data_IF_445163718754
#
_entry.id   IF_445163718754
#
_cell.length_a   1.000
_cell.length_b   1.000
_cell.length_c   1.000
_cell.angle_alpha   90.00
_cell.angle_beta   90.00
_cell.angle_gamma   90.00
#
_symmetry.space_group_name_H-M   'P 1'
#
loop_
_entity.id
_entity.type
_entity.pdbx_description
1 polymer ?
#
# COMPACT_ATOMS: atom_id res chain seq x y z
N UNK A 1 -54.74 38.75 25.68
CA UNK A 1 -55.13 38.32 24.85
C UNK A 1 -53.37 38.65 23.82
N UNK A 2 -53.19 37.16 24.16
CA UNK A 2 -51.40 36.64 23.97
C UNK A 2 -51.45 36.65 22.43
N UNK A 3 -50.84 37.75 21.47
CA UNK A 3 -50.13 37.66 20.53
C UNK A 3 -49.57 36.42 19.72
N UNK A 4 -49.62 35.73 19.14
CA UNK A 4 -49.04 34.46 18.92
C UNK A 4 -48.26 34.56 17.52
N UNK A 5 -46.62 35.20 17.04
CA UNK A 5 -46.84 35.60 16.16
C UNK A 5 -45.93 34.31 15.34
N UNK A 6 -46.60 34.08 14.03
CA UNK A 6 -46.74 32.74 13.28
C UNK A 6 -45.41 33.48 12.57
N UNK A 7 -44.43 33.05 13.25
CA UNK A 7 -42.73 32.43 12.11
C UNK A 7 -42.97 31.69 10.70
N UNK A 8 -43.17 32.52 9.53
CA UNK A 8 -43.05 31.91 8.40
C UNK A 8 -41.52 30.92 8.42
N UNK A 9 -42.08 29.69 8.28
CA UNK A 9 -40.82 28.90 8.44
C UNK A 9 -40.79 28.42 6.68
N UNK A 10 -39.79 29.05 6.37
CA UNK A 10 -39.05 28.94 5.10
C UNK A 10 -38.77 27.32 4.61
N UNK A 11 -39.26 26.46 4.73
CA UNK A 11 -39.17 25.13 3.95
C UNK A 11 -38.66 24.70 2.42
N UNK A 12 -37.34 24.24 2.44
CA UNK A 12 -36.64 23.51 1.09
C UNK A 12 -37.74 22.79 0.42
N UNK A 13 -37.66 23.21 -1.14
CA UNK A 13 -38.78 22.80 -1.89
C UNK A 13 -38.36 21.45 -2.37
N UNK A 14 -38.98 20.19 -2.94
CA UNK A 14 -39.19 19.35 -3.72
C UNK A 14 -37.99 19.08 -4.49
N UNK A 15 -38.31 20.21 -5.05
CA UNK A 15 -37.86 20.43 -6.61
C UNK A 15 -36.39 20.92 -6.28
N UNK A 16 -36.41 21.92 -5.39
CA UNK A 16 -34.66 22.40 -5.14
C UNK A 16 -34.11 20.66 -4.51
N UNK A 17 -34.38 20.08 -3.61
CA UNK A 17 -33.88 18.72 -3.06
C UNK A 17 -33.56 17.95 -4.06
N UNK A 18 -34.67 17.41 -5.21
CA UNK A 18 -34.05 16.58 -6.00
C UNK A 18 -33.34 17.24 -7.07
N UNK A 19 -33.18 18.40 -7.70
CA UNK A 19 -31.96 19.18 -8.43
C UNK A 19 -30.73 19.04 -7.96
N UNK A 20 -30.69 19.17 -6.15
CA UNK A 20 -29.42 18.66 -5.33
C UNK A 20 -28.84 17.52 -5.52
N UNK A 21 -29.47 16.33 -5.21
CA UNK A 21 -29.47 14.90 -5.25
C UNK A 21 -28.60 14.55 -6.50
N UNK A 22 -29.47 15.03 -7.39
CA UNK A 22 -29.27 14.97 -9.07
C UNK A 22 -27.49 15.40 -8.92
N UNK A 23 -27.10 16.35 -9.21
CA UNK A 23 -26.12 16.95 -8.60
C UNK A 23 -25.03 16.63 -8.43
N UNK A 24 -25.11 16.20 -6.72
CA UNK A 24 -23.88 15.65 -6.06
C UNK A 24 -24.06 13.94 -6.42
N UNK A 25 -24.97 13.19 -6.99
CA UNK A 25 -24.86 12.03 -7.67
C UNK A 25 -23.64 12.26 -8.99
N UNK A 26 -23.77 12.89 -9.76
CA UNK A 26 -22.64 13.47 -10.73
C UNK A 26 -21.16 13.92 -9.90
N UNK A 27 -21.45 14.10 -9.10
CA UNK A 27 -20.09 14.49 -8.36
C UNK A 27 -19.45 13.46 -7.96
N UNK A 28 -20.19 12.24 -7.07
CA UNK A 28 -19.98 11.32 -6.33
C UNK A 28 -19.64 10.40 -7.39
N UNK A 29 -19.96 10.12 -8.33
CA UNK A 29 -19.22 9.02 -9.77
C UNK A 29 -18.29 9.20 -10.10
N UNK A 30 -17.76 10.39 -9.84
CA UNK A 30 -16.32 10.91 -10.32
C UNK A 30 -15.10 10.66 -9.42
N UNK A 31 -15.94 11.41 -8.27
CA UNK A 31 -15.10 11.63 -6.69
C UNK A 31 -14.71 10.32 -5.98
N UNK A 32 -15.83 9.30 -6.20
CA UNK A 32 -15.75 8.15 -5.95
C UNK A 32 -14.29 7.73 -5.87
N UNK A 33 -13.99 6.69 -6.87
CA UNK A 33 -12.78 6.19 -7.70
C UNK A 33 -11.79 6.87 -7.52
N UNK A 34 -11.86 8.13 -7.75
CA UNK A 34 -10.47 8.92 -7.20
C UNK A 34 -10.30 8.79 -5.15
N UNK A 35 -11.48 9.15 -4.55
CA UNK A 35 -11.10 8.95 -3.26
C UNK A 35 -10.11 7.44 -3.00
N UNK A 36 -10.97 6.61 -3.20
CA UNK A 36 -10.72 5.10 -3.15
C UNK A 36 -8.87 4.80 -3.50
N UNK A 37 -8.27 5.60 -4.88
CA UNK A 37 -7.38 5.13 -5.61
C UNK A 37 -6.45 6.07 -4.51
N UNK A 38 -6.51 7.04 -4.10
CA UNK A 38 -5.75 8.06 -3.29
C UNK A 38 -5.63 7.65 -1.69
N UNK A 39 -6.56 6.80 -0.84
CA UNK A 39 -6.47 6.20 -0.17
C UNK A 39 -5.81 4.87 0.02
N UNK A 40 -5.86 4.38 -1.09
CA UNK A 40 -5.06 2.81 -1.84
C UNK A 40 -3.50 3.47 -1.98
N UNK A 41 -3.36 4.24 -2.61
CA UNK A 41 -1.73 4.65 -2.62
C UNK A 41 -1.53 4.83 -1.24
N UNK A 42 -2.06 5.70 -0.36
CA UNK A 42 -1.43 6.21 1.04
C UNK A 42 -1.33 4.80 2.04
N UNK A 43 -2.18 3.76 1.69
CA UNK A 43 -2.17 2.41 2.19
C UNK A 43 -0.75 1.70 1.37
N UNK A 44 -0.47 1.56 0.31
CA UNK A 44 0.32 1.43 -0.34
C UNK A 44 2.25 1.74 0.08
N UNK A 45 1.61 3.13 0.58
CA UNK A 45 3.31 3.89 0.47
C UNK A 45 3.21 3.46 2.27
N UNK A 46 2.72 2.78 3.34
CA UNK A 46 3.02 2.59 4.38
C UNK A 46 4.17 1.20 4.10
N UNK A 47 3.34 -0.11 3.14
CA UNK A 47 4.36 -1.46 2.61
C UNK A 47 5.80 -1.07 1.86
N UNK A 48 6.05 0.29 1.21
CA UNK A 48 6.54 0.88 0.71
C UNK A 48 7.77 1.20 2.18
N UNK A 49 7.11 2.08 2.85
CA UNK A 49 7.91 2.65 4.04
C UNK A 49 8.70 0.95 4.80
N UNK A 50 7.69 0.24 5.54
CA UNK A 50 8.45 -0.59 6.04
C UNK A 50 9.66 -1.51 4.69
N UNK A 51 9.65 -1.69 3.83
CA UNK A 51 10.25 -2.33 2.98
C UNK A 51 11.57 -1.55 2.77
N UNK A 52 11.50 -0.33 2.99
CA UNK A 52 12.64 0.68 2.59
C UNK A 52 13.63 0.73 3.95
N UNK A 53 12.72 0.25 5.12
CA UNK A 53 13.57 0.30 6.86
C UNK A 53 14.69 -1.20 6.75
N UNK A 54 13.60 -2.23 5.87
CA UNK A 54 14.59 -3.38 6.04
C UNK A 54 15.72 -3.04 5.06
N UNK A 55 16.05 -2.11 4.01
CA UNK A 55 17.00 -2.50 2.70
C UNK A 55 18.44 -2.42 3.56
N UNK A 56 18.53 -1.31 4.63
CA UNK A 56 20.07 -1.08 5.07
C UNK A 56 20.16 -2.22 6.43
N UNK A 57 19.51 -2.58 7.11
CA UNK A 57 20.01 -3.68 7.80
C UNK A 57 20.38 -4.98 6.84
N UNK A 58 19.28 -5.52 6.19
CA UNK A 58 19.82 -6.57 5.26
C UNK A 58 21.02 -6.35 4.34
N UNK A 59 21.27 -5.40 3.66
CA UNK A 59 22.67 -4.92 3.22
C UNK A 59 23.67 -5.10 4.12
N UNK A 60 24.01 -4.43 5.25
CA UNK A 60 24.67 -4.50 6.30
C UNK A 60 25.14 -6.03 6.75
N UNK A 61 23.85 -6.92 6.86
CA UNK A 61 24.26 -8.30 7.21
C UNK A 61 24.88 -9.01 6.26
N UNK A 62 24.67 -8.55 5.02
CA UNK A 62 24.82 -9.54 3.92
C UNK A 62 26.11 -9.21 3.60
N UNK A 63 26.72 -8.06 3.76
CA UNK A 63 28.13 -7.23 3.53
C UNK A 63 28.91 -8.05 4.54
N UNK A 64 28.52 -8.19 5.35
CA UNK A 64 29.45 -9.08 6.88
C UNK A 64 29.68 -10.00 6.75
N UNK A 65 28.96 -10.95 6.23
CA UNK A 65 28.06 -12.15 6.01
C UNK A 65 28.22 -12.41 4.18
N UNK A 66 26.63 -13.73 4.19
CA UNK A 66 26.31 -13.94 2.47
C UNK A 66 25.60 -13.45 2.29
N UNK A 67 24.54 -13.94 1.16
CA UNK A 67 23.58 -14.16 0.58
C UNK A 67 22.35 -15.04 1.84
N UNK A 68 23.15 -15.77 2.47
CA UNK A 68 22.57 -16.69 3.10
C UNK A 68 22.26 -15.93 4.45
N UNK A 69 22.58 -14.95 4.63
CA UNK A 69 21.40 -13.81 5.60
C UNK A 69 20.16 -13.66 5.60
N UNK A 70 20.15 -13.91 4.09
CA UNK A 70 18.80 -13.01 3.56
C UNK A 70 17.82 -14.04 4.20
N UNK A 71 17.06 -14.55 5.02
CA UNK A 71 16.28 -14.81 5.59
C UNK A 71 15.32 -14.18 6.71
N UNK A 72 14.62 -14.70 6.99
CA UNK A 72 13.58 -14.44 8.58
C UNK A 72 13.91 -14.51 9.68
N UNK A 73 14.49 -15.58 9.64
CA UNK A 73 15.25 -15.61 11.44
C UNK A 73 16.56 -14.99 11.61
N UNK A 74 16.91 -14.21 10.76
CA UNK A 74 18.23 -13.65 10.74
C UNK A 74 18.01 -12.45 11.99
N UNK A 75 18.96 -12.31 12.87
CA UNK A 75 18.37 -11.04 13.65
C UNK A 75 18.76 -9.67 13.14
N UNK A 76 18.87 -9.30 12.14
CA UNK A 76 18.82 -8.02 11.24
C UNK A 76 17.25 -7.98 10.86
N UNK A 77 16.42 -9.13 11.18
CA UNK A 77 15.13 -9.20 10.53
C UNK A 77 14.42 -9.35 11.60
N UNK A 78 14.73 -10.00 12.48
CA UNK A 78 13.57 -10.16 14.00
C UNK A 78 13.51 -8.94 14.83
N UNK A 79 14.14 -8.13 15.15
CA UNK A 79 13.88 -6.60 15.23
C UNK A 79 13.33 -5.87 14.88
N UNK A 80 12.94 -5.82 13.76
CA UNK A 80 12.48 -4.82 13.04
C UNK A 80 11.02 -4.73 12.87
N UNK A 81 10.12 -4.26 12.32
CA UNK A 81 8.95 -3.79 12.09
C UNK A 81 8.55 -4.69 10.68
N UNK A 82 7.89 -5.44 10.60
CA UNK A 82 7.32 -6.38 9.22
C UNK A 82 5.82 -6.31 9.24
N UNK A 83 4.91 -5.72 9.98
CA UNK A 83 4.22 -5.64 10.29
C UNK A 83 2.98 -4.58 10.69
N UNK A 84 2.41 -3.98 9.84
CA UNK A 84 1.88 -2.84 10.04
C UNK A 84 0.08 -2.62 10.08
N UNK A 85 -0.75 -1.55 9.64
CA UNK A 85 -1.84 -1.48 10.03
C UNK A 85 -2.47 -1.83 8.41
N UNK A 86 -2.13 -2.13 7.29
CA UNK A 86 -2.32 -2.29 6.16
C UNK A 86 -1.66 -3.83 5.80
N UNK A 87 -0.19 -3.41 6.25
CA UNK A 87 0.40 -5.40 5.80
C UNK A 87 0.53 -6.11 6.77
N UNK A 88 -0.08 -7.10 6.42
CA UNK A 88 -0.25 -8.89 6.79
C UNK A 88 1.16 -8.97 7.57
N UNK A 89 2.44 -8.90 6.49
CA UNK A 89 3.72 -9.19 6.48
C UNK A 89 5.09 -8.96 5.62
N UNK A 90 6.13 -9.08 5.80
CA UNK A 90 7.19 -9.21 5.04
C UNK A 90 7.89 -10.39 5.04
N UNK A 91 7.87 -10.78 4.13
CA UNK A 91 8.23 -12.46 3.94
C UNK A 91 9.99 -11.84 3.50
N UNK A 92 11.00 -13.21 3.73
CA UNK A 92 12.53 -13.18 3.32
C UNK A 92 12.67 -14.19 2.31
N UNK A 93 13.36 -13.99 1.44
CA UNK A 93 13.90 -15.51 0.93
C UNK A 93 14.98 -15.00 0.21
N UNK A 94 15.73 -15.85 0.38
CA UNK A 94 17.28 -15.85 -0.62
C UNK A 94 17.20 -16.52 -1.70
N UNK A 95 18.21 -16.73 -2.85
CA UNK A 95 19.21 -17.54 -3.88
C UNK A 95 20.59 -17.25 -3.34
N UNK A 96 21.16 -18.42 -3.28
CA UNK A 96 22.28 -18.43 -3.21
C UNK A 96 23.52 -18.76 -4.60
N UNK A 97 22.19 -19.11 -5.37
CA UNK A 97 22.97 -19.26 -6.74
C UNK A 97 23.74 -17.91 -7.52
N UNK A 98 22.00 -17.01 -7.43
CA UNK A 98 22.18 -15.69 -8.33
C UNK A 98 22.58 -14.62 -7.07
N UNK A 99 22.99 -15.15 -5.96
CA UNK A 99 23.30 -14.41 -4.73
C UNK A 99 22.31 -12.88 -4.57
N UNK A 100 21.06 -13.27 -4.47
CA UNK A 100 19.92 -12.41 -4.70
C UNK A 100 19.21 -12.84 -3.49
N UNK A 101 18.39 -11.37 -2.70
CA UNK A 101 17.58 -11.63 -1.80
C UNK A 101 16.43 -10.97 -2.35
N UNK A 102 15.04 -11.69 -1.69
CA UNK A 102 13.64 -11.10 -2.25
C UNK A 102 12.81 -10.52 -0.58
N UNK A 103 12.42 -9.40 -0.82
CA UNK A 103 11.61 -8.99 0.50
C UNK A 103 10.24 -8.73 -0.26
N UNK A 104 9.16 -9.49 0.66
CA UNK A 104 8.05 -9.25 -0.39
C UNK A 104 7.02 -8.85 0.82
N UNK A 105 6.48 -7.92 0.92
CA UNK A 105 5.33 -7.16 1.40
C UNK A 105 4.03 -7.59 1.15
N UNK A 106 3.08 -7.97 1.65
CA UNK A 106 1.89 -8.75 1.90
C UNK A 106 0.89 -7.94 2.65
N UNK A 107 -0.45 -7.47 1.49
CA UNK A 107 -1.00 -6.04 2.29
C UNK A 107 -2.10 -7.64 2.87
N UNK A 108 -3.04 -7.14 3.35
CA UNK A 108 -4.12 -7.60 4.54
C UNK A 108 -4.97 -8.06 3.73
N UNK A 109 -5.84 -9.07 4.03
CA UNK A 109 -7.05 -9.74 3.27
C UNK A 109 -8.52 -9.09 3.15
N UNK A 110 -8.20 -8.23 4.77
CA UNK A 110 -9.40 -7.19 4.97
C UNK A 110 -8.92 -5.26 5.31
N UNK A 111 -10.24 -4.91 5.40
CA UNK A 111 -9.48 -3.47 6.03
C UNK A 111 -8.79 -2.31 5.19
N UNK A 112 -8.15 -3.07 4.14
CA UNK A 112 -7.74 -2.90 3.18
C UNK A 112 -8.47 -2.46 1.98
N UNK A 113 -7.76 -1.28 0.93
CA UNK A 113 -8.78 -0.91 -0.45
C UNK A 113 -8.43 -2.08 -1.32
N UNK A 114 -9.90 -2.73 -2.18
CA UNK A 114 -10.02 -3.96 -2.90
C UNK A 114 -9.29 -4.05 -3.87
N UNK A 115 -8.58 -3.04 -4.57
CA UNK A 115 -7.82 -2.81 -5.44
C UNK A 115 -5.79 -3.44 -5.12
N UNK A 116 -6.00 -3.41 -3.24
CA UNK A 116 -4.77 -3.84 -2.81
C UNK A 116 -4.97 -5.10 -2.43
N UNK A 117 -6.00 -5.53 -1.64
CA UNK A 117 -6.22 -6.66 -0.77
C UNK A 117 -5.47 -7.89 -1.34
N UNK A 118 -4.97 -8.68 -0.49
CA UNK A 118 -4.04 -9.70 -0.73
C UNK A 118 -2.63 -9.47 -1.83
N UNK A 119 -2.58 -8.42 -2.27
CA UNK A 119 -1.55 -8.13 -3.00
C UNK A 119 -0.16 -7.98 -2.73
N UNK A 120 0.97 -7.67 -3.15
CA UNK A 120 2.67 -7.55 -3.03
C UNK A 120 3.00 -7.14 -3.64
N UNK A 121 4.39 -6.71 -2.85
CA UNK A 121 5.22 -5.97 -3.21
C UNK A 121 6.20 -6.53 -3.06
N UNK A 122 7.25 -6.47 -4.05
CA UNK A 122 8.44 -7.61 -3.95
C UNK A 122 9.82 -6.32 -4.26
N UNK A 123 10.52 -6.26 -3.61
CA UNK A 123 11.86 -5.82 -3.56
C UNK A 123 13.37 -7.15 -3.48
N UNK A 124 13.92 -6.47 -4.73
CA UNK A 124 15.09 -7.74 -4.89
C UNK A 124 15.92 -7.32 -4.63
N UNK A 125 17.13 -7.72 -4.05
CA UNK A 125 18.68 -6.93 -3.97
C UNK A 125 19.45 -8.35 -4.35
N UNK A 126 20.48 -7.46 -5.47
CA UNK A 126 21.57 -8.72 -6.13
C UNK A 126 23.07 -8.00 -5.28
N UNK A 127 23.00 -9.00 -4.74
CA UNK A 127 25.03 -8.60 -4.12
C UNK A 127 25.85 -8.63 -5.68
N UNK A 128 25.83 -9.39 -6.71
CA UNK A 128 26.27 -8.87 -7.98
C UNK A 128 27.07 -7.70 -8.32
N UNK A 129 25.68 -7.27 -8.28
CA UNK A 129 25.52 -5.83 -9.04
C UNK A 129 25.42 -4.59 -7.63
N UNK A 130 24.83 -5.47 -6.47
CA UNK A 130 24.78 -4.03 -5.87
C UNK A 130 23.31 -3.06 -6.16
N UNK A 131 22.46 -3.44 -6.83
CA UNK A 131 21.00 -2.93 -7.42
C UNK A 131 19.89 -3.67 -6.68
N UNK A 132 18.95 -2.60 -6.24
CA UNK A 132 17.51 -2.79 -6.33
C UNK A 132 16.85 -2.30 -7.16
N UNK A 133 15.56 -3.78 -7.55
CA UNK A 133 14.80 -3.94 -7.91
C UNK A 133 13.48 -3.96 -7.31
N UNK A 134 12.24 -3.10 -8.03
CA UNK A 134 10.96 -3.13 -7.11
C UNK A 134 9.90 -3.71 -8.18
N UNK A 135 8.75 -4.76 -7.85
CA UNK A 135 8.23 -5.40 -8.89
C UNK A 135 6.98 -5.58 -7.86
N UNK A 136 5.63 -5.53 -8.57
CA UNK A 136 4.47 -5.32 -7.80
C UNK A 136 3.45 -6.77 -8.51
N UNK A 137 2.17 -6.83 -8.52
CA UNK A 137 1.05 -7.01 -8.96
C UNK A 137 -0.36 -6.22 -8.46
N UNK A 138 0.26 -5.32 -7.94
CA UNK A 138 -1.15 -4.10 -7.28
C UNK A 138 -1.65 -3.58 -9.05
N UNK A 139 -3.06 -2.97 -8.57
CA UNK A 139 -3.26 -2.32 -9.52
C UNK A 139 -3.12 -1.02 -10.30
N UNK A 140 -2.43 -1.01 -11.87
CA UNK A 140 -1.74 -0.11 -12.64
C UNK A 140 -2.14 1.59 -12.10
N UNK A 141 -3.53 1.94 -11.59
CA UNK A 141 -3.29 2.78 -10.82
C UNK A 141 -2.88 3.35 -9.42
N UNK A 142 -2.38 2.12 -8.68
CA UNK A 142 -1.98 1.85 -7.24
C UNK A 142 -0.24 1.68 -7.37
N UNK A 143 0.39 1.01 -8.43
CA UNK A 143 1.92 0.96 -8.56
C UNK A 143 2.50 2.41 -8.31
N UNK A 144 3.88 2.08 -7.05
CA UNK A 144 4.52 3.15 -7.23
C UNK A 144 5.71 3.03 -7.92
N UNK A 145 5.54 4.57 -8.63
CA UNK A 145 6.91 4.70 -9.44
C UNK A 145 8.19 4.15 -9.80
N UNK A 146 8.80 3.84 -8.60
CA UNK A 146 9.63 3.18 -8.15
C UNK A 146 9.77 1.85 -8.37
N UNK A 147 9.12 1.01 -8.81
CA UNK A 147 8.33 -0.49 -8.70
C UNK A 147 7.61 -0.79 -10.17
N UNK A 148 8.95 -0.73 -11.22
CA UNK A 148 8.13 -0.91 -12.45
C UNK A 148 7.92 -2.11 -13.19
N UNK A 149 8.26 -2.80 -12.47
CA UNK A 149 8.10 -4.26 -12.59
C UNK A 149 7.03 -5.32 -12.74
N UNK A 150 6.65 -6.11 -12.89
CA UNK A 150 5.60 -7.22 -12.70
C UNK A 150 6.10 -7.90 -11.31
N UNK A 151 5.43 -8.81 -10.57
CA UNK A 151 5.70 -9.22 -9.26
C UNK A 151 7.16 -10.63 -9.35
N UNK A 152 8.40 -9.56 -8.55
CA UNK A 152 9.83 -10.39 -8.67
C UNK A 152 9.38 -11.85 -8.35
N UNK A 153 10.60 -12.43 -8.80
CA UNK A 153 10.40 -13.94 -8.03
C UNK A 153 12.06 -13.83 -8.06
N UNK A 154 12.61 -15.03 -7.23
CA UNK A 154 13.85 -15.29 -6.64
C UNK A 154 14.85 -15.96 -7.97
N UNK A 155 14.38 -16.57 -9.20
CA UNK A 155 14.33 -17.18 -10.32
C UNK A 155 15.49 -16.26 -11.24
#
# INVERSE_FOLDING_TARGET
MNYYKKTAQSGFTLIELMTVVAIVGILAALALPMYTNYTGKAQVAEGMSLLKGLKTPLVESVSTGSIEQCVNTAAWFTGEVTEGKYVEGIGVSSDTTNKRCLLTATFKSAGVNDNIQNKKITVRYSMNTGIWECGTDLHADLVPAVCNNPLLTLE
#
